data_IF_969773042906
#
_entry.id   IF_969773042906
#
_cell.length_a   1.000
_cell.length_b   1.000
_cell.length_c   1.000
_cell.angle_alpha   90.00
_cell.angle_beta   90.00
_cell.angle_gamma   90.00
#
_symmetry.space_group_name_H-M   'P 1'
#
loop_
_entity.id
_entity.type
_entity.pdbx_description
1 polymer ?
#
# COMPACT_ATOMS: atom_id res chain seq x y z
N UNK A 1 -12.28 53.71 -13.69
CA UNK A 1 -13.72 53.83 -14.73
C UNK A 1 -14.33 52.70 -14.69
N UNK A 2 -15.55 53.22 -15.32
CA UNK A 2 -16.80 52.26 -14.66
C UNK A 2 -17.18 50.30 -15.02
N UNK A 3 -17.34 49.86 -14.29
CA UNK A 3 -17.76 48.58 -14.45
C UNK A 3 -19.66 48.82 -14.26
N UNK A 4 -19.55 47.65 -15.91
CA UNK A 4 -21.15 47.40 -15.90
C UNK A 4 -21.42 46.43 -15.43
N UNK A 5 -22.40 46.05 -14.14
CA UNK A 5 -23.04 44.75 -13.87
C UNK A 5 -24.56 44.74 -14.86
N UNK A 6 -24.29 43.18 -15.42
CA UNK A 6 -25.81 42.92 -16.34
C UNK A 6 -26.54 42.15 -15.45
N UNK A 7 -27.82 42.12 -15.26
CA UNK A 7 -28.57 41.35 -14.52
C UNK A 7 -29.05 40.35 -15.42
N UNK A 8 -29.32 38.79 -14.58
CA UNK A 8 -29.95 37.87 -15.43
C UNK A 8 -31.11 37.58 -14.81
N UNK A 9 -32.49 37.96 -15.54
CA UNK A 9 -33.61 37.79 -15.35
C UNK A 9 -33.94 36.28 -14.91
N UNK A 10 -34.76 35.43 -13.72
CA UNK A 10 -34.93 34.09 -13.36
C UNK A 10 -36.23 34.56 -13.87
N UNK A 11 -36.71 33.73 -14.89
CA UNK A 11 -38.01 33.37 -15.18
C UNK A 11 -38.81 32.04 -14.84
N UNK A 12 -39.65 32.15 -13.77
CA UNK A 12 -40.11 31.23 -13.02
C UNK A 12 -41.13 30.40 -13.48
N UNK A 13 -41.18 29.43 -13.79
CA UNK A 13 -42.01 28.63 -14.40
C UNK A 13 -42.94 27.32 -13.32
N UNK A 14 -44.28 27.82 -12.79
CA UNK A 14 -44.68 27.13 -11.88
C UNK A 14 -45.18 25.80 -13.26
N UNK A 15 -44.71 24.55 -12.33
CA UNK A 15 -45.40 23.39 -12.65
C UNK A 15 -46.28 23.01 -10.95
N UNK A 16 -47.42 22.37 -11.50
CA UNK A 16 -48.25 22.15 -10.63
C UNK A 16 -48.01 20.40 -10.38
N UNK A 17 -48.36 20.25 -9.33
CA UNK A 17 -47.92 19.07 -8.09
C UNK A 17 -49.02 17.27 -8.94
N UNK A 18 -48.47 16.46 -9.63
CA UNK A 18 -49.02 14.91 -9.08
C UNK A 18 -48.59 14.40 -7.81
N UNK A 19 -48.80 14.42 -7.23
CA UNK A 19 -48.35 13.46 -5.99
C UNK A 19 -47.78 12.32 -6.43
N UNK A 20 -46.38 11.90 -6.51
CA UNK A 20 -45.76 10.49 -6.83
C UNK A 20 -45.31 10.12 -5.15
N UNK A 21 -44.86 9.57 -4.87
CA UNK A 21 -44.53 9.08 -3.39
C UNK A 21 -42.65 9.57 -3.10
N UNK A 22 -42.87 9.99 -2.33
CA UNK A 22 -41.61 10.70 -1.97
C UNK A 22 -40.27 9.91 -2.19
N UNK A 23 -39.29 10.02 -2.98
CA UNK A 23 -37.84 8.87 -2.30
C UNK A 23 -37.67 9.18 -1.44
N UNK A 24 -37.59 7.54 -0.29
CA UNK A 24 -37.04 8.02 0.60
C UNK A 24 -35.74 8.47 0.59
N UNK A 25 -34.93 9.47 1.41
CA UNK A 25 -33.19 9.16 1.90
C UNK A 25 -32.87 7.84 1.99
N UNK A 26 -31.29 8.00 1.68
CA UNK A 26 -30.64 6.77 1.78
C UNK A 26 -30.45 6.68 3.04
N UNK A 27 -30.79 5.55 3.90
CA UNK A 27 -30.76 5.60 5.26
C UNK A 27 -29.24 5.60 5.14
N UNK A 28 -29.02 6.72 6.21
CA UNK A 28 -27.71 7.14 6.52
C UNK A 28 -27.89 5.85 7.77
N UNK A 29 -26.67 5.04 7.47
CA UNK A 29 -26.50 4.02 8.59
C UNK A 29 -25.91 4.86 9.80
N UNK A 30 -26.79 4.76 10.52
CA UNK A 30 -25.97 5.29 12.03
C UNK A 30 -24.77 4.97 12.80
N UNK A 31 -23.87 5.44 12.80
CA UNK A 31 -22.54 5.67 12.74
C UNK A 31 -22.24 4.35 14.19
N UNK A 32 -22.18 3.48 14.21
CA UNK A 32 -21.97 2.44 15.34
C UNK A 32 -21.14 2.70 16.58
N UNK A 33 -21.60 2.04 17.57
CA UNK A 33 -21.47 2.67 18.86
C UNK A 33 -19.50 2.00 19.13
N UNK A 34 -19.12 3.19 19.41
CA UNK A 34 -17.39 2.17 19.62
C UNK A 34 -17.37 0.57 20.45
N UNK A 35 -16.47 0.13 20.17
CA UNK A 35 -16.91 -1.08 20.46
C UNK A 35 -16.81 -0.98 21.87
N UNK A 36 -17.47 -2.31 22.64
CA UNK A 36 -17.84 -2.45 23.98
C UNK A 36 -16.95 -3.18 24.49
N UNK A 37 -15.77 -2.66 25.23
CA UNK A 37 -14.23 -2.85 25.60
C UNK A 37 -15.03 -3.37 26.92
N UNK A 38 -16.17 -3.43 27.48
CA UNK A 38 -16.14 -3.51 28.96
C UNK A 38 -15.89 -5.45 29.08
N UNK A 39 -16.39 -5.88 28.01
CA UNK A 39 -15.75 -7.26 28.30
C UNK A 39 -14.43 -8.28 28.05
N UNK A 40 -13.50 -7.03 27.62
CA UNK A 40 -12.09 -6.98 27.20
C UNK A 40 -11.10 -6.96 28.32
N UNK A 41 -10.46 -8.12 28.72
CA UNK A 41 -9.75 -8.02 29.56
C UNK A 41 -8.40 -8.21 28.96
N UNK A 42 -7.31 -7.61 28.88
CA UNK A 42 -6.05 -7.80 29.01
C UNK A 42 -5.11 -7.84 30.05
N UNK A 43 -3.79 -8.45 29.99
CA UNK A 43 -2.89 -9.01 30.83
C UNK A 43 -1.74 -7.93 30.26
N UNK A 44 -1.27 -6.88 31.60
CA UNK A 44 -0.64 -5.66 31.20
C UNK A 44 -2.01 -4.33 31.76
N UNK A 45 -0.92 -3.07 31.40
CA UNK A 45 -1.92 -2.15 31.80
C UNK A 45 -2.52 -1.36 30.49
N UNK A 46 -3.61 -1.68 30.87
CA UNK A 46 -4.92 -1.30 30.56
C UNK A 46 -5.23 0.22 30.12
N UNK A 47 -4.86 1.33 31.07
CA UNK A 47 -4.90 2.52 30.83
C UNK A 47 -4.17 2.83 29.65
N UNK A 48 -3.14 2.64 29.76
CA UNK A 48 -2.67 3.02 28.16
C UNK A 48 -2.61 2.86 27.12
N UNK A 49 -2.06 4.22 26.41
CA UNK A 49 -2.80 4.75 24.70
C UNK A 49 -3.18 3.61 23.74
N UNK A 50 -1.61 2.98 23.85
CA UNK A 50 -1.87 1.89 22.60
C UNK A 50 -2.95 0.19 23.01
N UNK A 51 -3.02 0.23 24.52
CA UNK A 51 -3.72 -1.03 24.71
C UNK A 51 -5.09 -0.48 24.83
N UNK A 52 -5.51 0.53 24.78
CA UNK A 52 -7.13 0.95 24.75
C UNK A 52 -7.05 1.02 23.46
N UNK A 53 -6.28 1.13 21.99
CA UNK A 53 -6.78 1.07 20.84
C UNK A 53 -6.64 -0.63 20.96
N UNK A 54 -6.00 -1.44 21.75
CA UNK A 54 -5.79 -2.99 21.04
C UNK A 54 -7.37 -3.59 21.85
N UNK A 55 -7.71 -3.03 22.90
CA UNK A 55 -9.13 -3.58 23.40
C UNK A 55 -9.99 -2.83 22.46
N UNK A 56 -10.05 -2.11 22.10
CA UNK A 56 -11.42 -1.59 20.87
C UNK A 56 -11.17 -2.71 19.64
N UNK A 57 -10.18 -2.61 19.23
CA UNK A 57 -9.39 -3.51 17.93
C UNK A 57 -10.44 -4.97 17.87
N UNK A 58 -9.84 -5.60 19.32
CA UNK A 58 -10.44 -7.06 19.82
C UNK A 58 -11.54 -6.98 19.86
N UNK A 59 -12.59 -6.06 20.57
CA UNK A 59 -13.65 -5.97 20.82
C UNK A 59 -14.31 -6.53 19.45
N UNK A 60 -13.95 -5.31 18.47
CA UNK A 60 -14.63 -5.64 17.06
C UNK A 60 -13.80 -6.69 15.93
N UNK A 61 -13.12 -7.35 16.48
CA UNK A 61 -12.82 -8.56 15.42
C UNK A 61 -13.25 -9.60 16.24
N UNK A 62 -13.51 -10.02 17.51
CA UNK A 62 -14.71 -10.80 18.23
C UNK A 62 -15.83 -10.54 17.14
N UNK A 63 -16.56 -9.58 17.60
CA UNK A 63 -17.99 -9.39 16.51
C UNK A 63 -18.01 -9.31 15.36
N UNK A 64 -16.84 -9.21 14.52
CA UNK A 64 -16.86 -9.62 13.60
C UNK A 64 -16.45 -10.74 12.48
N UNK A 65 -15.96 -11.17 12.86
CA UNK A 65 -15.92 -12.91 12.77
C UNK A 65 -16.63 -13.25 13.25
N UNK A 66 -17.34 -13.39 14.51
CA UNK A 66 -18.47 -13.80 15.19
C UNK A 66 -19.92 -14.19 14.08
N UNK A 67 -19.74 -13.03 12.99
CA UNK A 67 -20.61 -12.80 11.58
C UNK A 67 -19.97 -13.38 10.44
N UNK A 68 -19.24 -13.50 10.34
CA UNK A 68 -18.44 -13.95 8.65
C UNK A 68 -17.56 -15.35 9.32
N UNK A 69 -17.45 -15.42 10.10
CA UNK A 69 -16.61 -17.14 9.60
C UNK A 69 -17.74 -18.30 9.66
N UNK A 70 -18.86 -18.09 10.21
CA UNK A 70 -20.12 -18.98 10.03
C UNK A 70 -20.64 -19.11 8.47
N UNK A 71 -20.45 -18.10 8.07
CA UNK A 71 -20.88 -17.40 6.51
C UNK A 71 -19.71 -18.58 5.85
N UNK A 72 -18.26 -17.92 6.17
CA UNK A 72 -17.50 -18.64 5.06
C UNK A 72 -17.77 -20.09 5.22
N UNK A 73 -17.57 -20.64 6.29
CA UNK A 73 -16.88 -21.95 6.60
C UNK A 73 -18.13 -23.29 7.23
N UNK A 74 -19.38 -22.45 7.24
CA UNK A 74 -20.32 -22.82 7.93
C UNK A 74 -20.10 -23.89 8.82
N UNK A 75 -19.52 -23.05 10.06
CA UNK A 75 -19.20 -23.75 11.47
C UNK A 75 -19.40 -22.93 12.15
N UNK A 76 -19.59 -23.00 13.82
CA UNK A 76 -20.04 -22.05 14.51
C UNK A 76 -18.37 -21.29 15.21
N UNK A 77 -18.28 -19.65 14.79
CA UNK A 77 -16.96 -19.43 15.33
C UNK A 77 -16.87 -19.49 16.52
N UNK A 78 -15.54 -20.04 17.01
CA UNK A 78 -15.17 -20.10 18.57
C UNK A 78 -13.98 -18.23 19.07
N UNK A 79 -14.60 -17.84 20.09
CA UNK A 79 -13.74 -16.29 20.09
C UNK A 79 -12.24 -16.93 20.78
N UNK A 80 -11.49 -16.15 20.47
CA UNK A 80 -10.28 -16.03 21.16
C UNK A 80 -10.52 -16.22 23.01
N UNK A 81 -9.78 -17.39 23.63
CA UNK A 81 -10.37 -17.76 24.84
C UNK A 81 -8.80 -17.54 26.28
N UNK A 82 -8.04 -17.68 25.22
CA UNK A 82 -6.63 -18.24 26.03
C UNK A 82 -6.20 -16.92 27.16
N UNK A 83 -6.66 -15.19 26.40
CA UNK A 83 -6.44 -14.52 27.10
C UNK A 83 -5.70 -13.34 25.92
N UNK A 84 -5.48 -12.62 26.60
CA UNK A 84 -5.05 -10.91 25.52
C UNK A 84 -3.45 -10.72 26.75
N UNK A 85 -2.42 -10.83 26.09
CA UNK A 85 -1.38 -10.05 26.98
C UNK A 85 -0.48 -8.58 26.51
N UNK A 86 -0.32 -7.78 26.90
CA UNK A 86 -0.13 -6.58 26.58
C UNK A 86 1.26 -6.57 27.36
N UNK A 87 2.57 -6.83 26.94
CA UNK A 87 3.68 -7.53 27.60
C UNK A 87 4.74 -6.25 27.34
N UNK A 88 5.50 -6.65 28.59
CA UNK A 88 6.94 -5.68 28.43
C UNK A 88 8.09 -6.30 28.99
N UNK A 89 8.41 -6.44 27.44
CA UNK A 89 9.59 -7.73 27.51
C UNK A 89 10.83 -7.38 28.73
N UNK A 90 11.22 -6.07 28.82
CA UNK A 90 12.07 -5.73 30.15
C UNK A 90 11.74 -5.83 31.36
N UNK A 91 10.48 -6.31 31.65
CA UNK A 91 10.16 -6.49 32.99
C UNK A 91 10.51 -7.73 33.38
N UNK A 92 10.50 -8.82 32.03
CA UNK A 92 10.96 -10.32 32.46
C UNK A 92 9.40 -10.97 32.49
N UNK A 93 7.79 -10.62 32.32
CA UNK A 93 6.93 -10.89 32.27
C UNK A 93 6.64 -11.64 30.77
N UNK A 94 6.16 -12.90 31.18
CA UNK A 94 6.23 -13.66 29.16
C UNK A 94 5.06 -14.09 29.16
N UNK A 95 4.43 -13.77 27.75
CA UNK A 95 2.89 -14.27 27.82
C UNK A 95 3.26 -16.00 28.06
N UNK A 96 2.04 -16.43 27.82
CA UNK A 96 1.91 -18.09 27.27
C UNK A 96 2.76 -18.50 26.29
N UNK A 97 3.44 -19.39 26.08
CA UNK A 97 4.34 -19.51 24.68
C UNK A 97 5.40 -19.44 24.04
N UNK A 98 5.58 -18.03 24.97
CA UNK A 98 6.95 -17.53 24.71
C UNK A 98 8.09 -18.18 26.18
N UNK A 99 9.01 -18.78 25.82
CA UNK A 99 9.69 -18.94 26.61
C UNK A 99 11.31 -18.29 27.04
N UNK A 100 10.92 -16.88 26.65
CA UNK A 100 12.48 -15.79 26.06
C UNK A 100 11.81 -14.54 25.99
N UNK A 101 11.84 -13.04 26.82
CA UNK A 101 11.72 -12.23 26.37
C UNK A 101 12.08 -11.82 24.69
N UNK A 102 12.73 -13.02 24.21
CA UNK A 102 13.19 -11.95 22.60
C UNK A 102 12.37 -12.83 21.75
N UNK A 103 11.25 -13.34 22.33
CA UNK A 103 10.37 -14.17 21.59
C UNK A 103 9.00 -13.41 20.87
N UNK A 104 9.04 -12.18 21.70
CA UNK A 104 7.94 -11.01 22.18
C UNK A 104 8.42 -9.92 21.75
N UNK A 105 10.11 -9.67 22.04
CA UNK A 105 10.39 -8.16 22.17
C UNK A 105 10.33 -8.08 20.31
N UNK A 106 9.65 -6.72 20.09
CA UNK A 106 9.73 -6.41 19.17
C UNK A 106 8.16 -7.03 17.54
N UNK A 107 7.59 -7.89 18.73
CA UNK A 107 6.48 -9.09 18.37
C UNK A 107 5.05 -8.67 18.44
N UNK A 108 4.08 -9.37 17.34
CA UNK A 108 3.23 -9.76 18.17
C UNK A 108 2.78 -11.34 17.34
N UNK A 109 2.10 -11.89 18.40
CA UNK A 109 1.22 -13.11 17.94
C UNK A 109 0.58 -13.79 18.19
N UNK A 110 -0.24 -14.81 17.49
CA UNK A 110 -1.28 -15.69 18.04
C UNK A 110 -0.97 -16.75 18.37
N UNK A 111 -1.17 -17.49 19.74
CA UNK A 111 -0.27 -18.86 20.04
C UNK A 111 -1.72 -19.83 19.66
N UNK A 112 -1.92 -21.00 18.78
CA UNK A 112 -2.80 -21.52 18.56
C UNK A 112 -2.81 -22.72 19.96
N UNK A 113 -1.49 -23.23 20.33
CA UNK A 113 -1.54 -23.95 21.69
C UNK A 113 -2.54 -23.52 22.92
N UNK A 114 -2.65 -22.19 23.41
CA UNK A 114 -3.06 -21.69 24.11
C UNK A 114 -3.86 -20.64 23.87
N UNK A 115 -4.16 -20.56 22.54
CA UNK A 115 -5.61 -19.52 22.02
C UNK A 115 -5.19 -17.62 22.86
N UNK A 116 -4.25 -17.66 22.65
CA UNK A 116 -3.76 -16.18 23.13
C UNK A 116 -3.70 -15.21 22.06
N UNK A 117 -3.33 -14.02 22.41
CA UNK A 117 -2.90 -13.28 21.40
C UNK A 117 -2.01 -12.07 22.46
N UNK A 118 -0.83 -11.96 21.99
CA UNK A 118 0.09 -11.03 22.59
C UNK A 118 0.89 -10.55 21.74
N UNK A 119 1.23 -9.03 22.07
CA UNK A 119 2.18 -8.18 21.67
C UNK A 119 2.67 -7.36 22.52
N UNK A 120 3.97 -6.84 22.10
CA UNK A 120 5.26 -6.25 22.66
C UNK A 120 4.18 -4.74 23.03
N UNK A 121 3.71 -4.17 23.76
CA UNK A 121 3.38 -3.15 24.55
C UNK A 121 4.64 -1.86 24.99
N UNK A 122 6.11 -2.27 24.95
CA UNK A 122 6.88 -1.74 26.03
C UNK A 122 7.26 -0.14 25.03
N UNK A 123 6.53 0.60 26.26
CA UNK A 123 7.14 2.29 25.46
C UNK A 123 8.47 2.44 25.40
N UNK A 124 8.93 3.59 24.67
CA UNK A 124 10.48 4.25 24.56
C UNK A 124 10.78 4.34 26.09
N UNK A 125 11.95 3.10 26.70
CA UNK A 125 13.05 3.45 27.70
C UNK A 125 13.61 4.26 27.20
N UNK A 126 14.45 5.20 28.13
CA UNK A 126 16.16 5.78 27.73
C UNK A 126 17.10 4.89 27.52
N UNK A 127 17.71 4.91 26.68
CA UNK A 127 18.72 3.80 25.97
C UNK A 127 18.34 2.31 25.28
N UNK A 128 16.80 2.16 25.36
CA UNK A 128 16.42 1.00 24.38
C UNK A 128 15.38 1.11 23.27
N UNK A 129 15.07 0.61 22.45
CA UNK A 129 14.60 0.41 21.54
C UNK A 129 12.78 0.31 22.01
N UNK A 130 11.80 0.98 21.28
CA UNK A 130 10.64 1.26 21.50
C UNK A 130 10.08 -0.04 20.93
N UNK A 131 9.18 -0.83 21.68
CA UNK A 131 8.40 -1.84 21.64
C UNK A 131 7.50 -1.80 20.08
N UNK A 132 7.25 -3.03 19.59
CA UNK A 132 6.52 -3.45 18.88
C UNK A 132 5.63 -2.04 18.52
N UNK A 133 4.14 -2.28 19.26
CA UNK A 133 3.10 -1.60 18.82
C UNK A 133 2.99 -0.23 19.54
N UNK A 134 3.94 0.12 20.48
CA UNK A 134 4.18 1.62 20.65
C UNK A 134 4.78 2.46 19.52
N UNK A 135 6.39 1.93 18.82
CA UNK A 135 6.75 2.50 17.76
C UNK A 135 5.92 2.19 16.57
N UNK A 136 5.21 1.61 16.12
CA UNK A 136 4.43 1.45 14.88
C UNK A 136 3.21 2.73 15.08
N UNK A 137 2.75 2.88 16.20
CA UNK A 137 1.75 4.03 16.60
C UNK A 137 2.75 5.55 16.39
N UNK A 138 3.71 5.60 17.04
CA UNK A 138 4.50 7.08 17.01
C UNK A 138 4.75 7.44 15.44
N UNK A 139 5.23 5.75 14.46
CA UNK A 139 5.00 6.34 13.18
C UNK A 139 4.60 6.01 11.90
N UNK A 140 3.52 5.55 12.44
CA UNK A 140 1.92 5.29 11.28
C UNK A 140 1.11 5.60 12.34
N UNK A 141 0.82 6.06 13.30
CA UNK A 141 -0.33 6.73 13.86
C UNK A 141 -1.52 5.06 14.38
N UNK A 142 -2.41 5.73 15.26
CA UNK A 142 -3.03 4.79 16.13
C UNK A 142 -4.13 3.84 14.85
N UNK A 143 -4.48 3.12 13.85
CA UNK A 143 -5.03 2.40 12.68
C UNK A 143 -3.71 1.29 12.67
N UNK A 144 -2.33 1.76 12.61
CA UNK A 144 -1.66 0.38 12.64
C UNK A 144 -1.74 -0.28 13.97
N UNK A 145 -1.90 -0.04 15.05
CA UNK A 145 -2.62 -1.33 16.34
C UNK A 145 -3.55 -2.24 15.56
N UNK A 146 -4.37 -1.78 15.66
CA UNK A 146 -6.14 -2.69 14.96
C UNK A 146 -5.36 -3.54 13.57
N UNK A 147 -4.72 -3.20 12.98
CA UNK A 147 -4.57 -4.08 11.81
C UNK A 147 -3.00 -4.92 11.94
N UNK A 148 -2.33 -4.94 12.49
CA UNK A 148 -1.52 -5.78 13.67
C UNK A 148 -2.05 -6.95 14.02
N UNK A 149 -3.43 -6.57 14.98
CA UNK A 149 -3.82 -7.41 15.41
C UNK A 149 -5.15 -7.81 14.90
N UNK A 150 -5.10 -7.47 13.58
CA UNK A 150 -6.32 -8.43 12.56
C UNK A 150 -5.20 -8.88 12.01
N UNK A 151 -3.76 -8.81 11.83
CA UNK A 151 -3.20 -10.46 10.76
C UNK A 151 -2.93 -11.22 11.99
N UNK A 152 -3.25 -11.29 13.38
CA UNK A 152 -2.71 -11.94 14.20
C UNK A 152 -4.34 -12.44 14.70
N UNK A 153 -5.91 -12.48 13.97
CA UNK A 153 -6.75 -12.72 14.05
C UNK A 153 -6.98 -13.39 13.05
N UNK A 154 -6.33 -12.95 12.09
CA UNK A 154 -6.13 -14.14 10.44
C UNK A 154 -5.33 -15.55 11.29
N UNK A 155 -4.55 -15.41 11.83
CA UNK A 155 -3.70 -16.71 12.58
C UNK A 155 -5.17 -17.78 13.29
N UNK A 156 -5.39 -16.86 13.80
CA UNK A 156 -6.59 -17.60 15.09
C UNK A 156 -7.79 -18.06 13.56
N UNK A 157 -8.14 -17.44 12.83
CA UNK A 157 -9.24 -17.92 11.76
C UNK A 157 -8.63 -19.40 10.73
N UNK A 158 -7.30 -19.54 10.64
CA UNK A 158 -6.54 -20.35 10.53
C UNK A 158 -6.45 -21.43 11.12
N UNK A 159 -6.18 -21.51 12.61
CA UNK A 159 -6.66 -22.41 13.53
C UNK A 159 -7.67 -23.01 13.20
N UNK A 160 -8.78 -22.00 13.16
CA UNK A 160 -10.52 -21.90 13.39
C UNK A 160 -11.38 -23.12 12.13
N UNK A 161 -10.28 -22.56 10.78
CA UNK A 161 -10.81 -23.30 9.56
C UNK A 161 -10.42 -24.53 9.39
N UNK A 162 -8.95 -24.90 10.60
CA UNK A 162 -8.25 -25.96 9.67
C UNK A 162 -7.54 -25.80 8.36
N UNK A 163 -6.94 -24.31 7.89
CA UNK A 163 -6.30 -23.99 6.97
C UNK A 163 -4.46 -24.63 6.84
N UNK A 164 -4.33 -25.09 5.87
CA UNK A 164 -2.88 -26.05 5.81
C UNK A 164 -2.26 -25.43 4.83
N UNK A 165 -1.30 -24.67 4.93
CA UNK A 165 -0.45 -24.00 3.51
C UNK A 165 1.14 -24.01 4.01
N UNK A 166 2.13 -23.12 2.78
CA UNK A 166 3.30 -22.79 3.53
C UNK A 166 3.16 -21.54 4.49
N UNK A 167 4.05 -21.43 4.80
CA UNK A 167 4.18 -20.43 6.19
C UNK A 167 3.70 -19.11 5.24
N UNK A 168 4.75 -18.80 4.04
CA UNK A 168 3.92 -17.06 3.68
C UNK A 168 2.63 -17.25 3.02
N UNK A 169 2.27 -18.29 2.44
CA UNK A 169 0.56 -18.29 2.00
C UNK A 169 -0.35 -18.31 3.64
N UNK A 170 -0.01 -18.44 4.54
CA UNK A 170 -0.52 -18.50 5.62
C UNK A 170 -0.69 -17.19 6.04
N UNK A 171 0.87 -16.22 6.10
CA UNK A 171 0.71 -14.72 6.35
C UNK A 171 0.26 -13.99 5.62
N UNK A 172 0.70 -14.58 4.68
CA UNK A 172 -0.44 -13.35 3.28
C UNK A 172 -2.01 -13.87 3.38
N UNK A 173 -2.34 -14.80 3.46
CA UNK A 173 -4.23 -15.03 4.06
C UNK A 173 -4.28 -14.30 5.64
N UNK A 174 -3.37 -14.31 6.33
CA UNK A 174 -3.63 -13.25 7.64
C UNK A 174 -3.85 -11.75 6.63
N UNK A 175 -2.55 -11.34 6.35
CA UNK A 175 -2.84 -10.32 5.56
C UNK A 175 -3.59 -9.50 5.22
N UNK A 176 -4.29 -10.57 4.39
CA UNK A 176 -5.44 -10.31 3.45
C UNK A 176 -6.94 -10.27 4.66
N UNK A 177 -7.04 -11.22 5.66
CA UNK A 177 -8.30 -10.91 6.20
C UNK A 177 -7.73 -10.09 7.55
N UNK A 178 -6.53 -9.58 7.48
CA UNK A 178 -6.35 -8.01 7.84
C UNK A 178 -6.78 -6.92 7.19
N UNK A 179 -6.49 -6.98 5.73
CA UNK A 179 -7.59 -6.09 4.84
C UNK A 179 -8.72 -6.35 5.01
N UNK A 180 -9.76 -7.06 4.77
CA UNK A 180 -11.02 -7.48 4.91
C UNK A 180 -11.45 -6.70 6.12
N UNK A 181 -11.09 -7.01 7.47
CA UNK A 181 -11.72 -6.42 8.47
C UNK A 181 -11.28 -5.33 8.43
N UNK A 182 -10.27 -4.61 7.37
CA UNK A 182 -9.98 -2.86 8.05
C UNK A 182 -10.96 -2.41 6.73
N UNK A 183 -11.56 -3.03 5.98
CA UNK A 183 -13.05 -2.18 4.87
C UNK A 183 -13.77 -2.33 6.01
N UNK A 184 -14.48 -3.29 6.87
CA UNK A 184 -15.68 -3.90 8.17
C UNK A 184 -15.19 -2.28 8.66
N UNK A 185 -14.24 -2.04 9.43
CA UNK A 185 -13.70 -1.17 10.25
C UNK A 185 -14.19 0.35 10.22
N UNK A 186 -13.42 0.36 8.26
CA UNK A 186 -13.66 1.88 7.88
C UNK A 186 -15.65 2.19 7.50
N UNK A 187 -15.98 1.42 6.91
CA UNK A 187 -17.83 1.32 6.38
C UNK A 187 -18.53 0.96 7.70
N UNK A 188 -18.26 0.54 8.86
CA UNK A 188 -18.91 0.47 9.98
C UNK A 188 -18.94 1.87 10.51
N UNK A 189 -18.23 2.50 10.73
CA UNK A 189 -16.90 3.61 11.36
C UNK A 189 -16.81 3.28 12.77
N UNK A 190 -16.66 1.87 13.18
CA UNK A 190 -15.95 1.57 14.04
C UNK A 190 -14.56 2.50 14.97
N UNK A 191 -14.08 3.01 13.32
CA UNK A 191 -12.69 3.22 13.76
C UNK A 191 -12.87 4.33 13.00
N UNK A 192 -12.72 5.70 12.89
CA UNK A 192 -12.55 6.89 12.08
C UNK A 192 -11.32 6.40 10.85
N UNK A 193 -11.08 6.00 10.03
CA UNK A 193 -10.43 5.16 9.16
C UNK A 193 -10.51 6.60 8.14
N UNK A 194 -8.94 7.47 7.93
CA UNK A 194 -8.81 8.24 6.36
C UNK A 194 -8.29 7.31 5.85
N UNK A 195 -8.62 8.33 4.47
CA UNK A 195 -7.23 7.32 3.41
C UNK A 195 -6.03 7.82 4.04
N UNK A 196 -5.25 8.87 4.72
CA UNK A 196 -4.34 8.73 5.18
C UNK A 196 -4.07 7.56 6.25
N UNK A 197 -4.86 7.13 6.63
CA UNK A 197 -4.77 5.92 8.06
C UNK A 197 -4.41 4.77 7.25
N UNK A 198 -5.09 4.37 5.92
CA UNK A 198 -4.68 3.52 5.02
C UNK A 198 -3.25 3.64 4.52
N UNK A 199 -3.03 4.36 4.00
CA UNK A 199 -1.09 4.85 3.44
C UNK A 199 -0.61 4.64 4.36
N UNK A 200 -0.91 5.09 5.69
CA UNK A 200 -0.02 4.60 6.90
C UNK A 200 0.19 3.03 7.56
N UNK A 201 -0.95 2.53 7.57
CA UNK A 201 -1.63 1.21 7.08
C UNK A 201 -0.40 0.23 6.35
N UNK A 202 -0.24 0.58 5.35
CA UNK A 202 0.21 -0.07 3.92
C UNK A 202 1.50 0.17 4.55
N UNK A 203 2.05 1.49 4.62
CA UNK A 203 3.30 1.44 5.25
C UNK A 203 3.93 0.53 6.29
N UNK A 204 2.93 0.62 7.39
CA UNK A 204 3.37 -0.09 8.82
C UNK A 204 3.01 -1.66 8.06
N UNK A 205 2.77 -1.96 7.49
CA UNK A 205 3.11 -3.64 6.76
C UNK A 205 3.79 -3.60 6.06
N UNK A 206 4.48 -2.93 5.25
CA UNK A 206 5.67 -2.81 4.20
C UNK A 206 6.67 -2.90 5.12
N UNK A 207 6.99 -2.24 6.02
CA UNK A 207 8.35 -2.41 7.44
C UNK A 207 7.99 -3.51 7.79
N UNK A 208 7.20 -4.00 8.16
CA UNK A 208 6.99 -5.63 8.88
C UNK A 208 7.35 -6.68 8.03
N UNK A 209 7.29 -6.78 6.50
CA UNK A 209 7.89 -7.49 5.23
C UNK A 209 9.40 -7.89 6.37
N UNK A 210 9.52 -9.11 5.32
CA UNK A 210 10.98 -10.06 5.63
C UNK A 210 12.27 -8.74 4.84
N UNK A 211 13.08 -9.57 5.13
CA UNK A 211 14.60 -8.85 4.77
C UNK A 211 14.57 -9.58 2.99
N UNK A 212 15.12 -8.22 2.59
CA UNK A 212 14.94 -8.54 0.87
C UNK A 212 15.68 -10.38 0.28
N UNK A 213 15.37 -10.86 -0.28
CA UNK A 213 16.20 -12.12 -0.68
C UNK A 213 16.01 -13.37 0.75
N UNK A 214 15.04 -13.36 1.07
CA UNK A 214 14.47 -14.14 2.28
C UNK A 214 13.65 -15.10 1.41
N UNK A 215 13.99 -16.44 0.90
CA UNK A 215 13.23 -17.73 0.31
C UNK A 215 11.73 -17.90 0.95
N UNK A 216 10.86 -17.65 0.29
CA UNK A 216 9.41 -18.49 0.40
C UNK A 216 9.01 -20.14 0.80
N UNK A 217 10.19 -20.12 1.18
CA UNK A 217 10.46 -21.76 1.56
C UNK A 217 10.48 -21.97 2.87
N UNK A 218 11.40 -20.70 3.30
CA UNK A 218 11.36 -20.34 4.70
C UNK A 218 10.68 -20.46 5.68
N UNK A 219 10.78 -21.14 6.98
CA UNK A 219 9.78 -21.78 7.51
C UNK A 219 9.16 -20.57 8.50
N UNK A 220 10.03 -19.28 8.56
CA UNK A 220 9.35 -17.99 9.01
C UNK A 220 9.55 -16.70 8.44
N UNK A 221 9.32 -17.18 6.90
CA UNK A 221 9.15 -16.16 6.35
C UNK A 221 7.65 -15.44 6.06
N UNK A 222 7.57 -14.51 6.22
CA UNK A 222 6.53 -13.38 6.38
C UNK A 222 6.23 -12.95 4.48
N UNK A 223 6.85 -12.92 3.89
CA UNK A 223 6.81 -12.71 2.47
C UNK A 223 7.22 -11.13 2.13
N UNK A 224 7.02 -10.61 1.10
CA UNK A 224 7.84 -9.23 0.71
C UNK A 224 6.73 -8.34 0.52
N UNK A 225 7.01 -7.12 1.02
CA UNK A 225 6.29 -6.10 1.23
C UNK A 225 5.28 -5.61 0.24
N UNK A 226 5.73 -6.09 -1.29
CA UNK A 226 4.80 -6.78 -2.09
C UNK A 226 3.67 -7.33 -2.58
N UNK A 227 4.49 -8.51 -1.84
CA UNK A 227 2.84 -9.63 -1.46
C UNK A 227 2.44 -8.93 -0.28
N UNK A 228 2.77 -8.79 0.75
CA UNK A 228 2.02 -8.60 1.92
C UNK A 228 0.53 -7.08 1.33
N UNK A 229 1.41 -6.25 1.28
CA UNK A 229 0.87 -5.37 0.67
C UNK A 229 -0.46 -5.79 -0.05
N UNK A 230 -0.06 -6.59 -1.12
CA UNK A 230 -1.17 -6.99 -2.26
C UNK A 230 -2.08 -8.00 -1.43
N UNK A 231 -1.79 -8.99 -0.79
CA UNK A 231 -2.30 -9.79 0.02
C UNK A 231 -3.55 -8.48 1.19
N UNK A 232 -3.38 -7.84 1.78
CA UNK A 232 -4.12 -6.93 2.83
C UNK A 232 -5.12 -5.91 1.65
N UNK A 233 -4.43 -5.42 0.12
CA UNK A 233 -5.39 -4.79 -0.70
C UNK A 233 -6.51 -5.62 -1.47
N UNK A 234 -6.26 -7.03 -1.35
CA UNK A 234 -7.08 -8.12 -1.99
C UNK A 234 -8.71 -8.69 -0.73
N UNK A 235 -8.30 -8.05 0.62
CA UNK A 235 -8.91 -8.58 1.47
C UNK A 235 -9.85 -7.35 1.65
N UNK A 236 -9.32 -6.27 1.85
CA UNK A 236 -9.78 -5.02 1.54
C UNK A 236 -10.55 -4.44 0.29
N UNK A 237 -10.47 -4.93 -0.84
CA UNK A 237 -11.20 -4.83 -2.31
C UNK A 237 -12.13 -5.84 -2.04
N UNK A 238 -12.08 -7.29 -1.79
CA UNK A 238 -13.09 -8.29 -2.05
C UNK A 238 -13.40 -9.16 -1.00
N UNK A 239 -13.39 -8.70 0.26
CA UNK A 239 -13.93 -9.48 1.50
C UNK A 239 -13.02 -10.52 1.80
N UNK A 240 -13.39 -11.23 2.83
CA UNK A 240 -12.85 -12.36 3.04
C UNK A 240 -13.16 -13.92 2.25
N UNK A 241 -14.22 -13.82 1.78
CA UNK A 241 -14.35 -14.48 0.87
C UNK A 241 -13.05 -14.87 -0.15
N UNK A 242 -12.37 -14.10 -0.70
CA UNK A 242 -11.15 -13.98 -1.63
C UNK A 242 -10.36 -14.57 -0.71
N UNK A 243 -9.73 -14.17 0.86
CA UNK A 243 -8.54 -14.55 1.52
C UNK A 243 -8.86 -16.18 2.35
N UNK A 244 -10.17 -16.69 1.56
CA UNK A 244 -10.27 -17.69 1.83
C UNK A 244 -9.86 -18.88 0.69
N UNK A 245 -9.61 -18.34 -0.05
CA UNK A 245 -9.46 -19.01 -1.49
C UNK A 245 -8.11 -19.14 -1.59
N UNK A 246 -7.24 -18.75 -0.85
CA UNK A 246 -5.57 -18.66 -1.06
C UNK A 246 -5.23 -20.34 -0.75
N UNK A 247 -4.24 -20.37 -1.12
CA UNK A 247 -3.40 -21.76 -1.22
C UNK A 247 -1.87 -21.36 -2.05
N UNK A 248 -1.26 -22.73 -1.74
CA UNK A 248 0.51 -22.18 -2.67
C UNK A 248 0.40 -21.68 -3.38
N UNK A 249 -0.31 -22.21 -4.58
CA UNK A 249 0.16 -21.90 -5.97
C UNK A 249 -1.01 -20.10 -6.28
N UNK A 250 -1.99 -19.62 -5.40
CA UNK A 250 -2.45 -18.30 -5.19
C UNK A 250 -2.47 -18.06 -4.24
N UNK A 251 -2.03 -16.64 -4.05
CA UNK A 251 -1.95 -15.62 -4.73
C UNK A 251 0.14 -16.65 -4.58
N UNK A 252 0.50 -15.66 -6.15
CA UNK A 252 1.30 -16.33 -6.35
C UNK A 252 2.09 -15.61 -6.02
N UNK A 253 3.51 -15.85 -5.35
CA UNK A 253 4.46 -15.16 -4.54
C UNK A 253 5.68 -14.44 -5.50
N UNK A 254 6.49 -13.59 -5.13
CA UNK A 254 7.09 -13.42 -6.11
C UNK A 254 8.40 -13.78 -5.48
N UNK A 255 9.25 -14.33 -5.94
CA UNK A 255 10.92 -14.36 -5.35
C UNK A 255 11.93 -14.05 -6.52
N UNK A 256 12.65 -13.04 -6.10
CA UNK A 256 13.79 -12.26 -7.20
C UNK A 256 14.62 -12.72 -6.46
N UNK A 257 15.41 -13.02 -7.65
CA UNK A 257 17.20 -13.31 -7.14
C UNK A 257 18.14 -11.95 -6.92
N UNK A 258 19.05 -11.87 -6.56
CA UNK A 258 19.82 -10.94 -6.91
C UNK A 258 21.03 -11.39 -7.98
N UNK A 259 21.29 -11.16 -8.72
CA UNK A 259 21.97 -10.60 -9.78
C UNK A 259 23.33 -11.21 -9.54
N UNK A 260 24.09 -10.81 -8.52
CA UNK A 260 25.51 -11.70 -8.70
C UNK A 260 25.77 -11.26 -6.99
N UNK A 261 26.86 -11.13 -6.74
CA UNK A 261 27.36 -11.45 -5.19
C UNK A 261 27.43 -9.98 -4.88
N UNK A 262 27.91 -8.97 -6.14
CA UNK A 262 28.35 -7.24 -5.70
C UNK A 262 26.84 -7.00 -5.31
N UNK A 263 25.94 -7.04 -6.25
CA UNK A 263 23.92 -6.64 -6.00
C UNK A 263 23.97 -7.51 -4.54
N UNK A 264 24.32 -8.39 -3.89
CA UNK A 264 23.62 -8.89 -2.72
C UNK A 264 24.53 -8.04 -1.94
N UNK A 265 25.62 -8.32 -1.99
CA UNK A 265 26.41 -7.13 -0.50
C UNK A 265 26.15 -5.36 -0.93
N UNK A 266 25.45 -5.29 -2.07
CA UNK A 266 24.25 -3.82 -1.91
C UNK A 266 22.93 -3.88 -1.62
N UNK A 267 22.77 -5.18 -0.86
CA UNK A 267 21.27 -5.17 -0.65
C UNK A 267 19.79 -5.21 -1.74
N UNK A 268 20.54 -4.99 -3.49
CA UNK A 268 19.97 -5.18 -4.55
C UNK A 268 20.42 -3.54 -4.96
N UNK A 269 20.32 -2.41 -4.26
CA UNK A 269 20.37 -1.42 -4.79
C UNK A 269 21.98 -1.47 -5.71
N UNK A 270 21.32 -0.96 -7.12
CA UNK A 270 22.17 -0.55 -7.98
C UNK A 270 22.40 1.70 -7.74
N UNK A 271 23.72 1.61 -8.15
CA UNK A 271 24.03 3.03 -7.75
C UNK A 271 23.26 4.43 -8.62
N UNK A 272 22.94 5.25 -7.58
CA UNK A 272 22.05 6.49 -8.09
C UNK A 272 22.21 6.99 -9.59
N UNK A 273 23.87 7.05 -9.47
CA UNK A 273 24.20 7.63 -10.97
C UNK A 273 23.70 6.80 -11.94
N UNK A 274 23.99 5.60 -11.77
CA UNK A 274 23.63 3.91 -12.77
C UNK A 274 21.95 4.12 -13.03
N UNK A 275 21.02 4.45 -12.05
CA UNK A 275 19.69 4.64 -12.26
C UNK A 275 19.51 5.81 -13.35
N UNK A 276 19.39 6.98 -12.72
CA UNK A 276 19.14 8.24 -13.11
C UNK A 276 19.76 8.69 -14.81
N UNK A 277 21.02 7.41 -15.16
CA UNK A 277 21.21 7.53 -16.41
C UNK A 277 20.57 6.68 -17.35
N UNK A 278 20.67 5.22 -16.63
CA UNK A 278 20.00 3.86 -17.16
C UNK A 278 18.64 3.82 -17.56
N UNK A 279 17.81 4.20 -16.47
CA UNK A 279 16.68 3.65 -16.50
C UNK A 279 15.75 4.70 -17.49
N UNK A 280 15.88 6.15 -17.78
CA UNK A 280 15.69 6.59 -18.83
C UNK A 280 15.50 5.92 -20.33
N UNK A 281 16.53 5.65 -20.35
CA UNK A 281 16.81 4.79 -21.43
C UNK A 281 16.30 3.33 -21.90
N UNK A 282 16.01 2.98 -20.94
CA UNK A 282 15.26 1.37 -20.64
C UNK A 282 13.95 1.52 -20.78
N UNK A 283 13.06 2.68 -20.28
CA UNK A 283 11.80 2.87 -20.67
C UNK A 283 11.55 3.00 -21.80
N UNK A 284 12.54 3.82 -22.81
CA UNK A 284 12.14 4.08 -24.11
C UNK A 284 12.35 3.02 -24.90
N UNK A 285 13.04 2.00 -24.56
CA UNK A 285 13.09 0.75 -25.10
C UNK A 285 12.02 0.12 -25.06
N UNK A 286 11.74 0.19 -23.07
CA UNK A 286 9.61 -0.08 -22.79
C UNK A 286 8.93 0.28 -24.24
N UNK A 287 8.58 1.49 -24.24
CA UNK A 287 7.73 2.39 -24.65
C UNK A 287 7.90 1.85 -26.40
N UNK A 288 9.18 1.51 -26.70
CA UNK A 288 9.27 1.61 -28.42
C UNK A 288 8.60 0.06 -28.47
N UNK A 289 8.30 -0.98 -27.47
CA UNK A 289 7.92 -2.19 -27.99
C UNK A 289 6.43 -2.29 -27.17
N UNK A 290 6.21 -1.76 -26.49
CA UNK A 290 4.95 -1.89 -25.91
C UNK A 290 3.76 -1.24 -26.37
N UNK A 291 3.90 0.27 -27.01
CA UNK A 291 3.33 1.10 -27.20
C UNK A 291 2.48 0.77 -28.29
N UNK A 292 3.10 0.26 -29.26
CA UNK A 292 2.23 -0.25 -30.14
C UNK A 292 0.89 -1.02 -29.91
N UNK A 293 1.40 -2.08 -28.62
CA UNK A 293 0.16 -3.03 -28.56
C UNK A 293 -0.93 -2.17 -27.82
N UNK A 294 -0.43 -1.02 -27.30
CA UNK A 294 -1.44 -0.16 -26.49
C UNK A 294 -2.16 0.97 -27.29
N UNK A 295 -1.64 1.31 -28.44
CA UNK A 295 -1.95 2.53 -29.05
C UNK A 295 -2.74 1.85 -30.71
N UNK A 296 -3.23 0.49 -30.97
CA UNK A 296 -3.50 -0.17 -32.10
C UNK A 296 -2.60 0.42 -33.46
N UNK A 297 -1.30 -0.07 -32.96
CA UNK A 297 0.24 -0.46 -33.90
C UNK A 297 0.64 1.48 -34.55
N UNK A 298 0.87 2.04 -33.65
CA UNK A 298 0.99 3.24 -33.88
C UNK A 298 2.54 3.48 -32.69
N UNK A 299 3.64 3.92 -33.73
CA UNK A 299 4.41 3.90 -33.13
C UNK A 299 5.00 4.92 -31.79
N UNK A 300 5.97 4.44 -30.79
CA UNK A 300 6.16 5.51 -29.86
C UNK A 300 6.92 6.70 -30.73
N UNK A 301 6.67 7.61 -30.16
CA UNK A 301 7.50 8.57 -30.09
C UNK A 301 8.09 9.32 -28.87
N UNK A 302 9.44 8.97 -28.88
CA UNK A 302 10.71 9.45 -27.92
C UNK A 302 10.09 10.67 -26.97
N UNK A 303 10.35 10.99 -25.77
CA UNK A 303 10.04 12.10 -25.02
C UNK A 303 11.34 12.90 -25.49
N UNK A 304 11.28 13.92 -26.04
CA UNK A 304 12.04 15.31 -26.61
C UNK A 304 13.29 15.50 -25.67
N UNK A 305 12.79 15.61 -24.53
CA UNK A 305 14.73 16.03 -23.52
C UNK A 305 14.11 15.22 -22.03
N UNK A 306 15.24 14.97 -21.73
CA UNK A 306 15.73 14.64 -20.25
C UNK A 306 16.26 15.78 -19.49
N UNK A 307 15.78 16.41 -18.34
CA UNK A 307 16.00 17.57 -18.00
C UNK A 307 16.47 17.69 -16.35
N UNK A 308 17.90 16.62 -16.17
CA UNK A 308 17.94 16.57 -14.66
C UNK A 308 18.36 18.36 -14.21
N UNK A 309 17.59 18.87 -13.05
CA UNK A 309 18.11 20.05 -12.54
C UNK A 309 18.76 20.13 -11.30
N UNK A 310 18.89 21.45 -10.96
CA UNK A 310 19.16 21.85 -9.69
C UNK A 310 17.96 22.86 -8.90
N UNK A 311 16.84 22.56 -7.76
CA UNK A 311 15.71 22.77 -7.50
C UNK A 311 15.88 24.57 -7.41
N UNK A 312 17.37 25.16 -7.37
CA UNK A 312 16.96 26.49 -7.32
C UNK A 312 17.14 27.01 -8.40
N UNK A 313 17.31 26.40 -9.69
CA UNK A 313 17.10 26.60 -11.08
C UNK A 313 16.34 25.16 -11.95
N UNK A 314 15.21 25.35 -11.68
CA UNK A 314 14.10 24.69 -12.28
C UNK A 314 13.97 24.98 -13.77
N UNK A 315 13.63 24.26 -14.52
CA UNK A 315 13.34 24.56 -16.29
C UNK A 315 11.40 24.94 -16.08
N UNK A 316 11.48 26.11 -17.10
CA UNK A 316 10.18 26.28 -16.98
C UNK A 316 9.00 25.19 -18.43
N UNK A 317 7.73 25.04 -17.57
CA UNK A 317 7.25 24.24 -18.50
C UNK A 317 6.24 24.84 -19.19
N UNK A 318 5.91 25.06 -20.50
CA UNK A 318 5.15 25.86 -21.23
C UNK A 318 4.86 27.31 -20.54
N UNK A 319 6.43 27.82 -20.30
CA UNK A 319 6.69 28.85 -19.93
C UNK A 319 5.88 29.18 -18.48
N UNK A 320 5.44 28.12 -17.82
CA UNK A 320 5.61 28.48 -16.21
C UNK A 320 6.25 27.94 -15.54
N UNK A 321 6.46 28.83 -14.46
CA UNK A 321 7.44 28.39 -13.33
C UNK A 321 7.36 26.60 -12.84
N UNK A 322 8.20 25.89 -12.53
CA UNK A 322 8.06 24.83 -12.03
C UNK A 322 8.98 24.37 -10.72
N UNK A 323 8.83 25.66 -9.70
CA UNK A 323 9.49 26.14 -9.02
C UNK A 323 8.62 24.84 -7.70
N UNK A 324 9.68 23.76 -6.94
CA UNK A 324 8.62 23.22 -5.94
C UNK A 324 8.57 21.90 -6.06
N UNK A 325 8.44 21.86 -7.75
CA UNK A 325 8.77 20.09 -8.40
C UNK A 325 9.51 19.64 -8.21
N UNK A 326 10.03 18.46 -7.87
CA UNK A 326 10.60 17.13 -8.20
C UNK A 326 11.16 16.50 -9.19
N UNK A 327 9.80 16.12 -9.16
CA UNK A 327 9.56 15.32 -10.31
C UNK A 327 8.72 15.47 -11.25
N UNK A 328 8.75 15.95 -12.90
CA UNK A 328 7.19 15.88 -13.59
C UNK A 328 7.88 16.00 -14.99
N UNK A 329 6.71 15.07 -15.51
CA UNK A 329 6.56 15.75 -17.34
C UNK A 329 5.97 16.49 -17.58
N UNK A 330 6.80 17.09 -18.36
CA UNK A 330 6.22 18.69 -18.81
C UNK A 330 5.54 18.21 -20.45
N UNK A 331 3.90 18.17 -20.25
CA UNK A 331 3.46 17.96 -21.76
C UNK A 331 3.58 19.09 -22.49
N UNK A 332 3.81 20.31 -22.68
CA UNK A 332 3.48 21.46 -23.82
C UNK A 332 5.04 21.31 -24.88
N UNK A 333 6.23 21.06 -23.79
CA UNK A 333 7.18 20.51 -24.00
C UNK A 333 8.33 19.70 -24.07
N UNK A 334 7.29 18.56 -23.75
CA UNK A 334 7.69 16.67 -23.75
C UNK A 334 8.88 16.47 -23.74
N UNK A 335 9.49 17.16 -22.19
CA UNK A 335 10.30 16.47 -21.77
C UNK A 335 9.83 15.90 -19.86
N UNK A 336 10.80 14.92 -19.59
CA UNK A 336 10.92 14.36 -18.31
C UNK A 336 12.14 15.18 -17.91
N UNK A 337 11.79 15.80 -16.15
CA UNK A 337 12.37 16.94 -15.73
C UNK A 337 12.30 15.92 -14.22
N UNK A 338 13.65 16.84 -13.45
CA UNK A 338 13.94 15.91 -11.88
C UNK A 338 15.10 16.58 -11.30
N UNK A 339 14.67 16.75 -9.73
CA UNK A 339 15.47 17.42 -9.19
C UNK A 339 16.53 16.55 -9.12
N UNK A 340 17.57 16.30 -9.64
CA UNK A 340 19.13 15.58 -9.50
C UNK A 340 20.04 16.22 -8.35
N UNK A 341 19.72 17.13 -7.95
CA UNK A 341 20.75 18.20 -7.10
C UNK A 341 20.11 17.40 -5.17
N UNK A 342 19.20 17.10 -5.07
CA UNK A 342 18.67 17.43 -3.58
C UNK A 342 17.25 15.86 -3.62
N UNK A 343 16.34 16.20 -4.62
CA UNK A 343 15.05 15.62 -4.24
C UNK A 343 14.77 14.52 -4.75
N UNK A 344 15.61 13.59 -5.96
CA UNK A 344 15.73 12.35 -6.09
C UNK A 344 16.79 12.02 -5.37
N UNK A 345 18.16 12.52 -5.25
CA UNK A 345 18.97 11.57 -4.48
C UNK A 345 18.54 11.04 -2.89
N UNK A 346 17.70 12.30 -2.22
CA UNK A 346 16.65 11.95 -1.15
C UNK A 346 15.74 10.61 -1.57
N UNK A 347 14.99 10.67 -2.30
CA UNK A 347 13.99 9.41 -2.67
C UNK A 347 15.10 8.24 -2.46
N UNK A 348 16.28 8.07 -3.66
CA UNK A 348 17.56 7.13 -3.52
C UNK A 348 17.33 6.86 -2.16
N UNK A 349 18.09 7.55 -1.37
CA UNK A 349 18.70 7.54 -0.02
C UNK A 349 17.53 7.31 0.92
N UNK A 350 16.49 7.02 0.85
CA UNK A 350 15.01 6.63 1.76
C UNK A 350 14.39 5.71 1.03
N UNK A 351 14.25 5.60 -0.15
CA UNK A 351 13.44 4.58 -0.94
C UNK A 351 14.53 3.19 -1.91
N UNK A 352 15.76 3.38 -1.91
CA UNK A 352 16.24 2.16 -2.67
C UNK A 352 16.34 3.08 -4.58
N UNK A 353 16.84 2.64 -5.00
CA UNK A 353 17.39 2.23 -6.46
C UNK A 353 16.50 2.17 -7.29
N UNK A 354 15.22 1.43 -6.83
CA UNK A 354 13.59 1.14 -7.09
C UNK A 354 12.92 1.89 -7.72
N UNK A 355 13.00 3.13 -5.64
CA UNK A 355 12.18 3.94 -6.09
C UNK A 355 12.34 5.22 -7.34
N UNK A 356 13.38 5.44 -7.05
CA UNK A 356 13.84 6.86 -8.12
C UNK A 356 13.13 5.77 -9.34
N UNK A 357 13.68 4.33 -10.32
CA UNK A 357 13.45 3.89 -11.49
C UNK A 357 11.42 3.94 -11.18
N UNK A 358 10.85 3.73 -10.10
CA UNK A 358 9.20 3.88 -9.99
C UNK A 358 8.40 5.02 -10.34
N UNK A 359 9.44 6.04 -9.63
CA UNK A 359 8.68 7.84 -10.09
C UNK A 359 9.53 8.10 -11.16
N UNK A 360 10.21 7.71 -11.87
CA UNK A 360 10.56 8.11 -13.32
C UNK A 360 9.78 7.73 -14.11
N UNK A 361 9.28 6.29 -14.18
CA UNK A 361 8.22 5.11 -14.92
C UNK A 361 6.84 6.19 -14.61
N UNK A 362 6.45 6.40 -14.30
CA UNK A 362 5.52 6.95 -13.70
C UNK A 362 5.17 8.40 -14.56
N UNK A 363 6.13 8.79 -14.51
CA UNK A 363 6.55 10.15 -15.67
C UNK A 363 6.49 9.75 -17.50
N UNK A 364 7.05 8.65 -17.72
CA UNK A 364 6.98 7.80 -18.76
C UNK A 364 5.51 7.65 -18.86
N UNK A 365 4.72 6.83 -18.11
CA UNK A 365 3.29 6.53 -17.85
C UNK A 365 2.41 7.85 -18.63
N UNK A 366 2.69 8.79 -18.02
CA UNK A 366 1.70 10.23 -18.35
C UNK A 366 2.54 10.48 -20.00
N UNK A 367 3.72 10.44 -20.45
CA UNK A 367 4.12 11.06 -21.45
C UNK A 367 3.40 9.83 -22.69
N UNK A 368 3.49 8.50 -21.99
CA UNK A 368 2.43 7.41 -22.91
C UNK A 368 0.90 8.12 -23.28
N UNK A 369 0.15 7.90 -22.16
CA UNK A 369 -1.16 8.54 -22.03
C UNK A 369 -1.19 9.73 -22.81
N UNK A 370 -0.37 11.03 -22.65
CA UNK A 370 -0.71 12.61 -23.34
C UNK A 370 -0.47 12.01 -25.07
N UNK A 371 0.44 10.75 -25.50
CA UNK A 371 0.44 10.46 -26.64
C UNK A 371 -0.75 9.73 -27.16
N UNK A 372 -1.34 8.83 -26.11
CA UNK A 372 -2.55 8.25 -26.28
C UNK A 372 -3.74 9.64 -26.92
N UNK A 373 -3.65 10.56 -26.24
CA UNK A 373 -4.61 11.92 -26.38
C UNK A 373 -5.50 11.20 -25.01
N UNK A 374 -5.16 11.09 -23.89
CA UNK A 374 -6.16 10.89 -23.13
C UNK A 374 -6.11 12.28 -22.59
N UNK A 375 -7.88 12.49 -21.61
CA UNK A 375 -8.02 13.72 -21.45
C UNK A 375 -8.76 14.07 -19.98
N UNK A 376 -8.46 12.38 -18.91
CA UNK A 376 -9.12 12.39 -17.59
C UNK A 376 -8.51 13.67 -17.52
N UNK A 377 -8.67 14.26 -16.27
CA UNK A 377 -8.50 14.75 -14.64
C UNK A 377 -6.96 14.35 -14.22
N UNK A 378 -6.41 15.11 -13.42
CA UNK A 378 -4.82 14.76 -12.91
C UNK A 378 -5.19 13.38 -11.91
N UNK A 379 -5.72 13.53 -11.48
CA UNK A 379 -6.15 12.20 -10.48
C UNK A 379 -6.20 10.90 -11.41
N UNK A 380 -6.80 10.94 -12.46
CA UNK A 380 -7.17 9.90 -12.99
C UNK A 380 -5.71 9.41 -14.43
N UNK A 381 -5.56 10.36 -14.86
CA UNK A 381 -3.88 10.39 -15.55
C UNK A 381 -2.61 9.93 -14.79
N UNK A 382 -2.82 10.57 -13.25
CA UNK A 382 -1.95 10.05 -12.72
C UNK A 382 -1.84 8.74 -11.86
N UNK A 383 -3.33 8.31 -11.76
CA UNK A 383 -3.30 6.73 -11.19
C UNK A 383 -3.25 5.59 -12.74
N UNK A 384 -3.34 6.38 -13.72
CA UNK A 384 -3.21 5.06 -14.75
C UNK A 384 -1.66 4.70 -14.97
N UNK A 385 -1.00 6.33 -14.59
CA UNK A 385 0.89 6.34 -15.04
C UNK A 385 1.46 5.48 -13.91
N UNK A 386 0.84 5.72 -12.74
CA UNK A 386 1.36 4.83 -11.70
C UNK A 386 1.00 3.51 -11.90
N UNK A 387 -0.36 2.53 -12.60
CA UNK A 387 -0.50 1.42 -13.66
C UNK A 387 0.75 1.42 -14.65
N UNK A 388 1.03 2.07 -15.37
CA UNK A 388 1.61 2.07 -16.44
C UNK A 388 3.25 1.82 -16.19
N UNK A 389 3.64 2.50 -14.92
CA UNK A 389 4.96 2.17 -14.41
C UNK A 389 4.76 0.63 -13.43
N UNK A 390 3.97 0.41 -13.44
CA UNK A 390 3.88 -1.48 -12.61
C UNK A 390 4.06 -2.02 -14.03
N UNK A 391 3.25 -1.61 -15.34
CA UNK A 391 3.09 -2.61 -16.49
C UNK A 391 4.80 -2.64 -17.06
N UNK A 392 5.85 -1.42 -16.56
CA UNK A 392 6.87 -1.47 -16.94
C UNK A 392 7.72 -2.39 -16.11
N UNK A 393 7.69 -2.18 -14.63
CA UNK A 393 7.81 -3.18 -13.65
C UNK A 393 7.68 -5.01 -13.88
N UNK A 394 6.38 -5.00 -14.67
CA UNK A 394 6.42 -6.70 -14.94
C UNK A 394 7.15 -6.93 -16.17
N UNK A 395 7.32 -6.08 -17.27
CA UNK A 395 8.49 -6.22 -18.22
C UNK A 395 9.68 -6.89 -17.71
N UNK A 396 10.27 -5.90 -16.72
CA UNK A 396 11.87 -6.13 -16.27
C UNK A 396 11.48 -7.54 -15.61
N UNK A 397 10.34 -7.62 -14.77
CA UNK A 397 10.24 -9.22 -13.83
C UNK A 397 10.31 -10.39 -14.95
N UNK A 398 9.63 -10.04 -15.71
CA UNK A 398 9.58 -11.71 -16.90
C UNK A 398 10.72 -11.16 -17.66
N UNK A 399 11.67 -10.10 -17.84
CA UNK A 399 12.98 -10.55 -19.00
C UNK A 399 12.38 -10.65 -20.26
N UNK A 400 11.41 -9.92 -20.49
CA UNK A 400 10.69 -9.95 -21.73
C UNK A 400 11.62 -8.78 -22.93
N UNK A 401 12.61 -8.19 -22.46
CA UNK A 401 13.50 -7.55 -23.81
C UNK A 401 14.89 -8.31 -23.30
N UNK A 402 14.88 -9.35 -23.83
CA UNK A 402 16.35 -10.09 -23.16
C UNK A 402 17.27 -9.29 -23.99
N UNK A 403 17.14 -8.60 -25.49
CA UNK A 403 18.26 -8.30 -26.41
C UNK A 403 18.09 -6.70 -26.35
N UNK A 404 17.71 -6.03 -25.85
CA UNK A 404 17.14 -4.71 -25.60
C UNK A 404 17.58 -4.20 -24.08
N UNK A 405 16.74 -4.61 -23.29
CA UNK A 405 16.51 -4.06 -22.06
C UNK A 405 18.25 -5.00 -21.21
N UNK A 406 18.90 -4.03 -20.26
CA UNK A 406 20.12 -4.60 -19.58
C UNK A 406 19.85 -4.25 -17.83
N UNK A 407 18.21 -3.76 -17.94
CA UNK A 407 17.98 -3.07 -16.39
C UNK A 407 17.66 -4.55 -15.77
N UNK A 408 17.92 -4.63 -14.61
CA UNK A 408 17.62 -5.83 -14.06
C UNK A 408 16.70 -5.52 -12.39
N UNK A 409 15.98 -6.41 -11.75
CA UNK A 409 15.28 -5.88 -10.86
C UNK A 409 16.05 -6.89 -9.59
N UNK A 410 15.70 -6.61 -8.56
CA UNK A 410 16.47 -7.28 -7.74
C UNK A 410 15.60 -7.49 -6.60
N UNK A 411 15.89 -8.11 -5.34
CA UNK A 411 15.22 -8.35 -4.07
C UNK A 411 14.91 -7.26 -3.72
N UNK A 412 14.06 -6.44 -3.15
CA UNK A 412 13.39 -5.38 -2.28
C UNK A 412 12.58 -4.52 -3.18
N UNK A 413 12.92 -4.43 -4.70
CA UNK A 413 12.88 -3.32 -5.88
C UNK A 413 11.52 -3.00 -5.87
N UNK A 414 10.49 -4.48 -5.87
CA UNK A 414 8.86 -4.02 -5.81
C UNK A 414 8.54 -3.08 -4.36
N UNK A 415 9.13 -3.23 -3.24
CA UNK A 415 8.67 -2.72 -2.09
C UNK A 415 9.44 -1.37 -2.23
N UNK A 416 10.16 -1.26 -2.60
CA UNK A 416 10.81 0.26 -2.90
C UNK A 416 10.05 0.95 -4.27
N UNK A 417 9.11 0.53 -5.14
CA UNK A 417 8.35 0.92 -5.95
C UNK A 417 7.15 1.30 -5.02
N UNK A 418 6.48 0.55 -4.46
CA UNK A 418 4.95 1.17 -3.42
C UNK A 418 5.80 2.45 -2.21
N UNK A 419 6.89 1.90 -1.83
CA UNK A 419 7.58 2.62 -0.85
C UNK A 419 7.34 4.13 -1.75
N UNK A 420 8.21 4.39 -3.12
CA UNK A 420 7.99 5.40 -3.79
C UNK A 420 6.39 6.00 -3.59
N UNK A 421 5.43 5.15 -4.27
CA UNK A 421 4.14 6.22 -3.89
C UNK A 421 3.49 6.02 -2.73
N UNK A 422 3.62 5.42 -1.91
CA UNK A 422 3.23 5.73 -0.07
C UNK A 422 3.77 6.97 0.07
N UNK A 423 5.16 7.07 0.11
CA UNK A 423 5.96 8.35 1.08
C UNK A 423 6.74 9.61 0.49
N UNK A 424 6.69 9.31 -1.09
CA UNK A 424 7.12 10.34 -1.49
C UNK A 424 6.57 11.10 -2.81
N UNK A 425 5.91 12.54 -1.76
CA UNK A 425 4.50 13.46 -1.89
C UNK A 425 4.60 15.00 -1.42
N UNK A 426 5.06 15.66 -2.15
CA UNK A 426 4.42 16.71 -1.76
C UNK A 426 3.49 17.42 -1.20
N UNK A 427 3.50 18.26 -0.89
CA UNK A 427 2.34 19.09 -0.22
C UNK A 427 1.26 19.23 -1.26
N UNK A 428 0.12 19.12 -0.89
CA UNK A 428 -1.01 18.90 -1.96
C UNK A 428 -1.19 18.17 -2.88
N UNK A 429 -0.12 17.04 -2.61
CA UNK A 429 -0.66 16.02 -3.98
C UNK A 429 -1.40 14.80 -3.75
N UNK A 430 -1.71 14.78 -2.40
CA UNK A 430 -2.64 13.77 -2.05
C UNK A 430 -4.04 14.39 -2.80
N UNK A 431 -4.25 15.74 -2.60
CA UNK A 431 -5.66 16.39 -3.76
C UNK A 431 -5.85 15.94 -4.96
N UNK A 432 -4.44 16.04 -6.04
CA UNK A 432 -4.01 16.38 -7.18
C UNK A 432 -3.98 14.87 -7.71
N UNK A 433 -2.86 14.00 -7.06
CA UNK A 433 -2.71 12.78 -7.48
C UNK A 433 -3.53 11.65 -6.67
N UNK A 434 -3.83 11.34 -5.32
CA UNK A 434 -5.09 10.30 -5.03
C UNK A 434 -4.00 10.00 -3.57
N UNK A 435 -5.06 9.66 -2.82
CA UNK A 435 -4.10 8.71 -1.50
C UNK A 435 -3.18 8.22 -2.10
N UNK A 436 -1.83 7.68 -1.37
CA UNK A 436 -1.17 6.41 -1.61
C UNK A 436 -1.61 5.01 -1.73
N UNK A 437 -2.34 4.80 -0.78
CA UNK A 437 -3.61 3.45 -1.26
C UNK A 437 -3.66 3.37 -2.58
N UNK A 438 -4.57 4.58 -3.30
CA UNK A 438 -4.69 3.96 -4.62
C UNK A 438 -4.05 3.99 -6.02
N UNK A 439 -2.53 4.90 -5.23
CA UNK A 439 -1.67 4.68 -6.41
C UNK A 439 -0.55 3.40 -6.34
N UNK A 440 -0.73 3.09 -4.97
CA UNK A 440 -0.19 1.73 -5.12
C UNK A 440 -1.17 0.17 -5.41
N UNK A 441 -2.29 0.33 -5.14
CA UNK A 441 -3.32 -0.13 -6.19
C UNK A 441 -3.26 -0.03 -7.83
N UNK A 442 -2.95 0.95 -7.99
CA UNK A 442 -3.08 1.24 -9.43
C UNK A 442 -1.66 0.64 -10.09
N UNK A 443 -0.48 0.59 -9.34
CA UNK A 443 0.92 0.11 -9.74
C UNK A 443 0.79 -1.48 -9.69
N UNK A 444 -0.05 -1.90 -8.64
CA UNK A 444 -0.12 -3.60 -8.26
C UNK A 444 -1.18 -3.88 -9.69
N UNK A 445 -2.08 -3.60 -10.26
CA UNK A 445 -2.68 -3.66 -11.38
C UNK A 445 -1.58 -3.15 -12.34
N UNK A 446 -1.26 -2.67 -12.71
CA UNK A 446 -0.05 -2.83 -14.04
C UNK A 446 1.21 -4.17 -13.43
N UNK A 447 1.73 -4.15 -12.11
CA UNK A 447 2.73 -4.99 -12.34
C UNK A 447 1.54 -6.79 -12.83
N UNK A 448 0.34 -7.42 -12.37
CA UNK A 448 -0.18 -8.31 -12.04
C UNK A 448 -0.97 -8.43 -13.54
N UNK A 449 -1.46 -7.37 -14.43
CA UNK A 449 -2.37 -7.55 -15.51
C UNK A 449 -1.43 -6.33 -16.76
N UNK A 450 -0.05 -5.99 -16.36
CA UNK A 450 0.05 -5.26 -17.46
C UNK A 450 0.07 -4.22 -18.13
N UNK A 451 0.39 -3.53 -19.34
CA UNK A 451 0.33 -1.89 -19.13
C UNK A 451 -1.36 -1.50 -19.97
N UNK A 452 -1.77 -3.08 -20.61
CA UNK A 452 -3.26 -3.41 -21.45
C UNK A 452 -4.19 -2.79 -20.19
N UNK A 453 -4.56 -3.12 -19.04
CA UNK A 453 -5.58 -3.20 -17.88
C UNK A 453 -5.03 -1.72 -17.54
N UNK A 454 -4.02 -1.28 -17.85
CA UNK A 454 -4.32 0.40 -17.30
C UNK A 454 -4.85 1.61 -17.90
N UNK A 455 -5.08 0.48 -19.32
CA UNK A 455 -5.86 1.98 -20.04
C UNK A 455 -7.12 2.17 -19.83
N UNK A 456 -7.60 1.34 -19.31
CA UNK A 456 -8.60 1.34 -18.71
C UNK A 456 -8.73 1.82 -16.98
N UNK A 457 -7.57 2.04 -16.58
CA UNK A 457 -7.53 1.81 -14.95
C UNK A 457 -8.68 2.93 -14.29
N UNK A 458 -9.99 2.73 -13.53
CA UNK A 458 -10.08 4.05 -12.63
C UNK A 458 -10.00 3.72 -11.30
N UNK A 459 -9.45 4.92 -10.65
CA UNK A 459 -9.01 4.74 -9.36
C UNK A 459 -10.17 4.75 -8.25
#
# INVERSE_FOLDING_TARGET
>A
MRIKVWSVVAVILLLSACGGPKPQAPNTKAANSPPDTSKIEIHGDASESVNKVAMGAIADLQDYWGKEFPQLYSKDYEPVKGGFFAVIPSSGDLPPCASDASEISGNAFYCAKKDVVAWDAEGLLPGLAEGLLPGLKEKYGDFVIPVVLAHEWGHAIQGRSNFTARTVTKELQADCFAGAWSKHAKDDGVFKVTAADLDTALAGILDLRDTPGTSNIDPNAHGSGFDRVSAFQDGFDNGPGKCKDYRDDEPMVLELPFNDAKDAARGGDAPYDSIVNGVPYDLEDYWTHVYPEVADGKQWQPVHGLEPFDPNHPPPCGGQSTEGYVLFYCVPDDYVAWDNAVGMPQVYKQGGDYAVATLLATQYGLAALTRLGDKSDEKSSTARGDCLAGGYTASVILYNRPDTSTYHISPGDLDEGIKALLVFRGEGDVERQGAGWARVKAFREGVINGAQACLKYQP
#
